data_IF_180628555511
#
_entry.id   IF_180628555511
#
_cell.length_a   1.000
_cell.length_b   1.000
_cell.length_c   1.000
_cell.angle_alpha   90.00
_cell.angle_beta   90.00
_cell.angle_gamma   90.00
#
_symmetry.space_group_name_H-M   'P 1'
#
loop_
_entity.id
_entity.type
_entity.pdbx_description
1 polymer ?
#
# COMPACT_ATOMS: atom_id res chain seq x y z
N UNK A 1 -2.25 -4.43 -1.72
CA UNK A 1 -1.78 -4.31 -2.72
C UNK A 1 -1.72 -2.69 -3.34
N UNK A 2 -2.63 -2.01 -3.16
CA UNK A 2 -3.22 -0.67 -3.35
C UNK A 2 -1.65 0.12 -2.98
N UNK A 3 -1.40 -0.04 -1.64
CA UNK A 3 -0.18 0.70 -0.62
C UNK A 3 0.78 0.90 -1.73
N UNK A 4 1.08 -0.35 -2.16
CA UNK A 4 2.17 -0.97 -3.01
C UNK A 4 2.57 -0.27 -4.28
N UNK A 5 1.60 -0.13 -4.84
CA UNK A 5 1.50 0.63 -6.26
C UNK A 5 1.81 2.15 -5.77
N UNK A 6 0.67 3.03 -4.85
CA UNK A 6 0.76 4.09 -4.48
C UNK A 6 2.46 4.64 -4.27
N UNK A 7 3.11 3.90 -3.14
CA UNK A 7 4.73 4.28 -2.96
C UNK A 7 5.81 3.63 -4.11
N UNK A 8 4.68 2.95 -5.00
CA UNK A 8 5.86 3.36 -6.26
C UNK A 8 5.72 3.66 -7.34
N UNK A 9 4.67 4.98 -7.44
CA UNK A 9 4.39 5.42 -8.56
C UNK A 9 5.42 6.54 -8.95
N UNK A 10 5.18 7.63 -9.29
CA UNK A 10 6.75 8.81 -9.38
C UNK A 10 5.45 9.77 -8.31
N UNK A 11 6.20 10.55 -7.79
CA UNK A 11 5.51 11.65 -7.46
C UNK A 11 5.56 11.82 -5.53
N UNK A 12 4.80 12.44 -4.69
CA UNK A 12 4.25 12.58 -3.61
C UNK A 12 3.07 11.78 -3.21
N UNK A 13 3.29 10.66 -2.70
CA UNK A 13 2.60 9.95 -1.83
C UNK A 13 2.14 10.59 -0.75
N UNK A 14 0.32 10.14 -1.23
CA UNK A 14 -0.65 11.00 0.11
C UNK A 14 -1.00 9.59 0.74
N UNK A 15 -1.81 9.27 1.72
CA UNK A 15 -1.78 8.41 3.03
C UNK A 15 -2.94 9.05 3.54
N UNK A 16 -4.13 8.61 3.54
CA UNK A 16 -5.35 8.91 4.64
C UNK A 16 -5.38 8.32 5.81
N UNK A 17 -5.75 8.96 6.90
CA UNK A 17 -5.58 8.16 8.47
C UNK A 17 -6.71 6.78 7.98
N UNK A 18 -6.36 5.64 8.41
CA UNK A 18 -7.24 4.89 8.69
C UNK A 18 -6.78 3.75 7.46
N UNK A 19 -6.23 4.31 6.04
CA UNK A 19 -5.56 3.21 4.87
C UNK A 19 -4.75 2.32 5.51
N UNK A 20 -3.77 2.76 6.34
CA UNK A 20 -2.70 2.09 6.61
C UNK A 20 -3.18 0.78 7.90
N UNK A 21 -4.10 0.84 8.22
CA UNK A 21 -4.80 0.02 9.14
C UNK A 21 -6.43 -0.72 8.20
N UNK A 22 -6.50 -0.53 7.25
CA UNK A 22 -7.34 -1.08 6.32
C UNK A 22 -9.11 -0.54 6.70
N UNK A 23 -8.89 0.51 7.11
CA UNK A 23 -10.38 1.11 7.90
C UNK A 23 -11.39 1.17 6.03
N UNK A 24 -12.42 0.84 6.43
CA UNK A 24 -13.45 0.85 5.69
C UNK A 24 -13.98 2.56 5.79
N UNK A 25 -14.71 2.82 4.49
CA UNK A 25 -15.72 3.77 3.92
C UNK A 25 -16.71 4.23 2.92
N UNK A 26 -17.64 4.43 2.90
CA UNK A 26 -18.71 4.72 1.80
C UNK A 26 -19.59 5.61 1.39
N UNK A 27 -19.63 5.60 0.02
CA UNK A 27 -20.57 6.91 -0.69
C UNK A 27 -21.55 6.56 0.08
N UNK A 28 -22.58 7.44 -0.21
CA UNK A 28 -22.27 9.09 -0.71
C UNK A 28 -21.99 10.32 0.32
N UNK A 29 -21.91 9.50 1.77
CA UNK A 29 -21.57 10.57 3.11
C UNK A 29 -20.11 10.49 3.33
N UNK A 30 -19.58 11.79 3.05
CA UNK A 30 -18.22 11.77 3.78
C UNK A 30 -18.11 11.58 5.19
N UNK A 31 -19.19 11.87 5.93
CA UNK A 31 -18.65 11.05 7.23
C UNK A 31 -18.67 9.86 7.53
N UNK A 32 -19.13 8.99 6.70
CA UNK A 32 -18.29 7.87 6.62
C UNK A 32 -17.05 7.30 6.04
N UNK A 33 -16.27 8.35 5.38
CA UNK A 33 -15.08 8.30 4.90
C UNK A 33 -14.45 9.06 6.47
N UNK A 34 -14.85 9.70 7.65
CA UNK A 34 -14.21 10.36 8.55
C UNK A 34 -14.26 9.60 10.05
N UNK A 35 -14.59 8.42 9.65
CA UNK A 35 -15.31 7.88 11.20
C UNK A 35 -14.23 7.43 12.19
N UNK A 36 -13.86 7.63 13.30
CA UNK A 36 -13.30 7.66 14.26
C UNK A 36 -12.20 6.73 14.07
N UNK A 37 -10.81 6.74 13.95
CA UNK A 37 -9.60 5.78 13.69
C UNK A 37 -9.84 4.73 15.33
N UNK A 38 -9.10 3.36 13.93
CA UNK A 38 -9.86 2.43 15.50
C UNK A 38 -8.19 1.82 16.01
N UNK A 39 -7.83 2.88 17.08
CA UNK A 39 -6.62 2.73 17.68
C UNK A 39 -6.80 1.48 18.78
N UNK A 40 -7.41 1.21 19.36
CA UNK A 40 -7.72 -0.11 19.73
C UNK A 40 -8.87 -0.30 20.45
N UNK A 41 -9.38 -1.88 20.83
CA UNK A 41 -10.44 -2.72 21.35
C UNK A 41 -10.57 -2.66 22.68
N UNK A 42 -9.85 -2.47 23.34
CA UNK A 42 -9.40 -2.84 25.13
C UNK A 42 -8.94 -1.18 25.60
N UNK A 43 -8.20 -0.18 25.21
CA UNK A 43 -7.62 1.07 25.92
C UNK A 43 -8.61 1.67 24.81
N UNK A 44 -9.22 2.34 25.05
CA UNK A 44 -10.32 3.18 24.07
C UNK A 44 -9.81 4.67 25.00
N UNK A 45 -8.74 5.07 25.49
CA UNK A 45 -8.69 6.40 26.08
C UNK A 45 -8.01 7.25 24.75
N UNK A 46 -8.40 8.54 24.53
CA UNK A 46 -8.22 9.12 23.60
C UNK A 46 -8.85 8.59 22.05
N UNK A 47 -9.84 7.95 21.93
CA UNK A 47 -10.38 7.49 21.34
C UNK A 47 -11.51 8.72 20.97
N UNK A 48 -11.61 9.24 19.74
CA UNK A 48 -12.89 10.43 19.64
C UNK A 48 -14.08 9.16 19.14
N UNK A 49 -15.86 9.99 19.85
CA UNK A 49 -16.38 9.25 19.71
C UNK A 49 -17.79 10.43 18.93
N UNK A 50 -16.98 11.42 18.36
CA UNK A 50 -18.03 12.01 17.58
C UNK A 50 -19.07 11.57 16.50
N UNK A 51 -18.74 10.43 16.15
CA UNK A 51 -19.36 9.43 15.36
C UNK A 51 -19.66 8.49 15.35
N UNK A 52 -20.85 7.73 15.95
CA UNK A 52 -20.58 6.12 16.17
C UNK A 52 -20.28 5.57 14.47
N UNK A 53 -19.26 4.51 14.58
CA UNK A 53 -18.84 3.80 13.40
C UNK A 53 -19.80 2.83 12.86
N UNK A 54 -19.94 2.57 11.13
CA UNK A 54 -20.81 2.11 11.43
C UNK A 54 -19.93 0.71 10.24
N UNK A 55 -18.47 1.39 9.87
CA UNK A 55 -17.80 0.39 8.69
C UNK A 55 -16.46 -0.26 9.22
N UNK A 56 -16.11 1.03 9.58
CA UNK A 56 -14.96 0.91 10.45
C UNK A 56 -15.28 -0.05 12.11
N UNK A 57 -15.33 -1.48 12.17
CA UNK A 57 -15.84 -2.09 13.08
C UNK A 57 -14.94 -3.25 12.82
N UNK A 58 -14.50 -3.84 14.14
CA UNK A 58 -13.71 -5.46 14.68
C UNK A 58 -15.36 -6.58 13.56
N UNK A 59 -16.62 -6.44 13.94
CA UNK A 59 -17.62 -7.00 13.14
C UNK A 59 -17.32 -7.38 11.90
N UNK A 60 -16.72 -6.76 11.00
CA UNK A 60 -16.27 -5.91 9.58
C UNK A 60 -15.47 -6.54 9.35
N UNK A 61 -14.38 -7.27 10.20
CA UNK A 61 -13.35 -7.86 9.82
C UNK A 61 -12.21 -6.50 9.83
N UNK A 62 -12.42 -5.25 10.11
CA UNK A 62 -11.40 -4.24 10.82
C UNK A 62 -10.27 -4.91 12.14
N UNK A 63 -9.22 -4.40 11.75
CA UNK A 63 -7.81 -4.80 13.01
C UNK A 63 -7.80 -3.50 13.78
N UNK A 64 -7.98 -3.26 14.86
CA UNK A 64 -7.57 -2.17 15.64
C UNK A 64 -6.00 -1.78 15.45
N UNK A 65 -5.04 -0.29 15.57
CA UNK A 65 -4.45 0.03 15.46
C UNK A 65 -3.38 -1.20 16.21
N UNK A 66 -2.85 -1.32 17.76
CA UNK A 66 -2.57 -1.62 18.47
C UNK A 66 -2.16 -3.46 18.53
N UNK A 67 -3.79 -3.86 17.97
CA UNK A 67 -2.58 -5.45 17.29
C UNK A 67 -2.37 -5.30 16.31
N UNK A 68 -2.60 -4.49 15.22
CA UNK A 68 -1.87 -4.63 13.93
C UNK A 68 -0.14 -4.10 14.59
N UNK A 69 0.13 -3.66 15.34
CA UNK A 69 1.54 -2.73 15.89
C UNK A 69 2.37 -4.65 16.00
N UNK A 70 1.78 -5.54 17.03
CA UNK A 70 2.21 -6.46 17.31
C UNK A 70 2.11 -7.57 16.20
N UNK A 71 1.84 -7.51 15.30
CA UNK A 71 1.90 -8.49 14.29
C UNK A 71 2.64 -7.88 13.01
N UNK A 72 3.72 -8.84 12.69
CA UNK A 72 4.77 -7.87 11.93
C UNK A 72 4.59 -8.08 10.13
N UNK A 73 3.46 -9.21 10.13
CA UNK A 73 2.74 -9.15 8.51
C UNK A 73 1.63 -8.66 8.56
N UNK A 74 1.28 -7.20 9.41
CA UNK A 74 -0.13 -6.20 9.77
C UNK A 74 -0.01 -5.41 8.40
N UNK A 75 -0.70 -4.95 7.33
CA UNK A 75 -1.18 -4.17 6.77
C UNK A 75 0.15 -2.94 7.53
N UNK A 76 -0.04 -2.14 8.76
CA UNK A 76 1.23 -1.47 8.81
C UNK A 76 1.94 -1.73 8.87
N UNK A 77 2.63 -2.48 9.13
CA UNK A 77 3.98 -2.67 9.22
C UNK A 77 4.23 -3.42 7.56
N UNK A 78 3.53 -3.30 6.62
CA UNK A 78 3.60 -3.53 5.21
C UNK A 78 3.68 -2.27 4.71
N UNK A 79 2.75 -1.14 5.06
CA UNK A 79 2.75 0.84 4.97
C UNK A 79 4.47 1.10 5.49
N UNK A 80 4.86 0.88 6.74
CA UNK A 80 5.96 1.21 6.88
C UNK A 80 7.39 0.82 6.21
N UNK A 81 7.27 -1.11 5.73
CA UNK A 81 8.23 -1.42 4.74
C UNK A 81 8.34 -1.14 3.41
N UNK A 82 7.36 -0.57 2.68
CA UNK A 82 7.01 0.32 1.62
C UNK A 82 7.93 1.22 1.34
N UNK A 83 7.09 2.19 2.52
CA UNK A 83 8.15 3.80 2.75
C UNK A 83 9.26 3.93 3.43
N UNK A 84 9.58 2.92 3.93
CA UNK A 84 11.23 2.76 4.40
C UNK A 84 12.24 2.39 2.54
N UNK A 85 11.35 1.63 2.07
CA UNK A 85 11.71 0.71 0.78
C UNK A 85 12.23 2.47 -0.27
N UNK A 86 10.50 3.01 0.08
CA UNK A 86 10.81 4.60 -0.78
C UNK A 86 11.79 5.28 -0.68
N UNK A 87 11.80 6.00 0.41
CA UNK A 87 12.91 6.36 1.38
C UNK A 87 14.52 5.83 1.20
N UNK A 88 14.19 5.06 0.77
CA UNK A 88 15.96 4.24 0.71
C UNK A 88 16.40 4.75 -0.75
N UNK A 89 15.45 4.55 -1.61
CA UNK A 89 15.54 4.79 -3.17
C UNK A 89 15.53 5.81 -3.99
N UNK A 90 16.43 6.60 -4.41
CA UNK A 90 16.17 8.26 -4.79
C UNK A 90 15.70 7.62 -6.62
N UNK A 91 15.67 6.68 -6.84
CA UNK A 91 15.25 6.00 -8.24
C UNK A 91 13.23 5.78 -7.52
N UNK A 92 12.97 5.26 -6.87
CA UNK A 92 11.71 5.26 -6.87
C UNK A 92 11.35 6.96 -6.37
N UNK A 93 11.75 7.52 -5.46
CA UNK A 93 11.51 8.80 -5.08
C UNK A 93 11.59 9.78 -6.76
N UNK A 94 12.52 9.59 -7.17
CA UNK A 94 12.86 10.93 -8.17
C UNK A 94 12.77 10.50 -9.75
N UNK A 95 12.99 8.70 -10.09
CA UNK A 95 12.68 8.35 -11.26
C UNK A 95 11.55 8.25 -12.00
N UNK A 96 11.49 8.47 -13.04
CA UNK A 96 10.76 8.57 -14.39
C UNK A 96 9.92 7.02 -14.33
N UNK A 97 8.82 7.43 -14.91
CA UNK A 97 8.08 6.16 -15.03
C UNK A 97 7.75 5.91 -16.42
N UNK A 98 8.41 4.47 -16.84
CA UNK A 98 8.43 4.00 -18.00
C UNK A 98 7.55 2.76 -17.78
N UNK A 99 6.38 3.02 -19.00
CA UNK A 99 5.05 1.86 -18.63
C UNK A 99 5.23 0.45 -19.74
N UNK A 100 5.43 -0.61 -18.95
CA UNK A 100 5.54 -2.03 -19.68
C UNK A 100 4.54 -2.78 -20.14
N UNK A 101 4.05 -2.81 -21.58
CA UNK A 101 3.03 -3.04 -22.32
C UNK A 101 2.79 -4.44 -21.81
N UNK A 102 1.88 -5.30 -21.40
CA UNK A 102 1.19 -6.65 -21.06
C UNK A 102 0.10 -6.79 -21.84
N UNK A 103 -0.23 -8.24 -22.54
CA UNK A 103 -1.99 -8.62 -22.79
C UNK A 103 -2.42 -9.18 -21.26
N UNK A 104 -1.69 -9.82 -20.25
CA UNK A 104 -2.33 -10.18 -19.07
C UNK A 104 -3.01 -8.88 -18.35
N UNK A 105 -4.21 -8.56 -18.05
CA UNK A 105 -4.71 -6.90 -17.97
C UNK A 105 -5.13 -6.94 -16.99
N UNK A 106 -4.26 -7.84 -15.62
CA UNK A 106 -4.50 -7.94 -14.21
C UNK A 106 -3.03 -7.42 -13.40
N UNK A 107 -2.08 -7.21 -14.33
CA UNK A 107 -0.70 -6.94 -14.29
C UNK A 107 -0.41 -5.55 -14.62
N UNK A 108 0.53 -4.78 -13.75
CA UNK A 108 0.61 -3.55 -13.87
C UNK A 108 2.06 -3.95 -13.96
N UNK A 109 2.86 -3.57 -14.86
CA UNK A 109 4.41 -3.13 -15.35
C UNK A 109 4.79 -2.20 -15.89
N UNK A 110 6.07 -1.32 -14.88
CA UNK A 110 6.49 -0.62 -15.31
C UNK A 110 8.31 -1.04 -14.83
N UNK A 111 8.70 0.37 -15.05
CA UNK A 111 9.97 0.56 -15.06
C UNK A 111 10.48 1.89 -14.03
N UNK A 112 11.10 2.06 -13.22
CA UNK A 112 11.04 3.56 -12.96
C UNK A 112 13.09 3.92 -13.09
N UNK A 113 13.32 4.74 -13.88
CA UNK A 113 14.58 4.97 -14.32
C UNK A 113 15.38 6.92 -13.43
N UNK A 114 16.33 6.57 -12.67
CA UNK A 114 17.03 7.63 -12.56
C UNK A 114 18.16 7.22 -12.43
N UNK A 115 19.42 8.35 -12.81
CA UNK A 115 20.98 8.78 -13.06
C UNK A 115 21.31 7.12 -14.02
N UNK A 116 20.69 6.90 -14.67
CA UNK A 116 21.07 5.40 -15.43
C UNK A 116 20.82 4.23 -14.73
N UNK A 117 20.26 3.85 -13.64
CA UNK A 117 19.78 3.26 -12.88
C UNK A 117 18.34 2.67 -12.96
N UNK A 118 17.82 1.34 -13.24
CA UNK A 118 16.40 1.09 -13.40
C UNK A 118 15.60 0.38 -12.45
N UNK A 119 14.98 0.31 -11.84
CA UNK A 119 14.11 -0.68 -10.93
C UNK A 119 12.81 -1.29 -12.20
N UNK A 120 12.79 -2.41 -11.89
CA UNK A 120 11.41 -3.36 -12.43
C UNK A 120 10.27 -3.42 -11.63
N UNK A 121 9.70 -2.82 -11.78
CA UNK A 121 8.40 -2.86 -11.15
C UNK A 121 6.80 -3.88 -11.31
N UNK A 122 6.85 -4.89 -11.00
CA UNK A 122 5.53 -5.37 -11.28
C UNK A 122 4.37 -6.13 -9.78
N UNK A 123 3.06 -5.34 -10.47
CA UNK A 123 2.10 -5.68 -9.33
C UNK A 123 1.38 -6.36 -10.31
N UNK A 124 0.86 -7.25 -9.04
CA UNK A 124 -0.75 -8.31 -9.43
C UNK A 124 -1.94 -7.67 -9.30
N UNK A 125 -2.70 -7.00 -9.99
CA UNK A 125 -3.76 -6.47 -9.46
C UNK A 125 -5.04 -7.46 -9.61
N UNK A 126 -5.13 -8.76 -9.91
CA UNK A 126 -5.92 -9.77 -9.92
C UNK A 126 -5.96 -10.71 -8.71
N UNK A 127 -6.79 -11.26 -8.70
CA UNK A 127 -7.33 -12.35 -7.66
C UNK A 127 -6.44 -13.85 -8.01
N UNK A 128 -6.14 -14.42 -9.16
CA UNK A 128 -5.23 -15.35 -9.34
C UNK A 128 -3.91 -14.78 -9.70
N UNK A 129 -3.01 -16.14 -9.20
CA UNK A 129 -1.61 -15.83 -9.37
C UNK A 129 -1.12 -16.25 -10.79
N UNK A 130 -0.18 -14.88 -11.20
CA UNK A 130 0.33 -14.92 -12.54
C UNK A 130 2.02 -14.86 -12.62
N UNK A 131 2.08 -15.20 -14.00
CA UNK A 131 3.54 -15.69 -13.88
C UNK A 131 4.23 -15.03 -15.37
N UNK A 132 5.35 -13.90 -14.65
CA UNK A 132 5.78 -13.17 -15.87
C UNK A 132 7.46 -14.19 -15.93
N UNK A 133 7.98 -13.24 -17.09
CA UNK A 133 9.20 -13.58 -17.61
C UNK A 133 9.85 -12.54 -17.12
N UNK A 134 11.04 -12.27 -16.16
CA UNK A 134 11.83 -10.73 -16.48
C UNK A 134 12.51 -10.96 -16.81
N UNK A 135 12.79 -9.86 -17.87
CA UNK A 135 13.65 -9.13 -19.14
C UNK A 135 15.08 -9.24 -18.62
N UNK A 136 15.62 -9.60 -19.39
CA UNK A 136 17.39 -10.23 -18.98
C UNK A 136 18.33 -9.27 -18.74
N UNK A 137 17.95 -7.78 -19.21
CA UNK A 137 18.65 -6.57 -18.61
C UNK A 137 18.27 -6.23 -16.62
N UNK A 138 17.50 -7.01 -16.40
CA UNK A 138 17.01 -6.98 -14.85
C UNK A 138 17.58 -8.08 -14.25
N UNK A 139 17.76 -9.31 -14.78
CA UNK A 139 17.61 -10.79 -13.98
C UNK A 139 19.21 -10.55 -13.61
N UNK A 140 20.23 -9.21 -13.39
CA UNK A 140 21.75 -9.08 -12.54
C UNK A 140 21.49 -8.78 -11.31
N UNK A 141 20.23 -8.29 -11.26
CA UNK A 141 19.66 -7.18 -9.64
C UNK A 141 18.75 -8.55 -8.71
N UNK A 142 19.17 -8.88 -7.85
CA UNK A 142 18.25 -9.78 -6.65
C UNK A 142 17.16 -8.93 -6.44
N UNK A 143 16.22 -9.09 -6.85
CA UNK A 143 14.97 -7.98 -6.88
C UNK A 143 14.27 -8.93 -5.55
N UNK A 144 13.48 -7.56 -4.28
CA UNK A 144 13.25 -8.06 -3.20
C UNK A 144 11.27 -8.36 -3.29
N UNK A 145 10.72 -9.34 -2.91
CA UNK A 145 9.49 -9.52 -3.14
C UNK A 145 8.75 -8.79 -1.81
N UNK A 146 7.95 -7.79 -2.21
CA UNK A 146 7.12 -7.11 -0.99
C UNK A 146 6.07 -7.07 -1.09
#
# INVERSE_FOLDING_TARGET
MAAALLLTLPGLPFIYYGEEIGMLGRKPYDKYRREPFLWSSTNCQGQTTWLESLYTKISNGCIPLDKQLEDSNSLVNHYKKLIHIRCQSDILCFGLLRPIITKIRCLCLFEREYNNKFIFIAHNIGSRRQCITIPEIYRQNKGKII
#
